data_IF_555982404087
#
_entry.id   IF_555982404087
#
_cell.length_a   1.000
_cell.length_b   1.000
_cell.length_c   1.000
_cell.angle_alpha   90.00
_cell.angle_beta   90.00
_cell.angle_gamma   90.00
#
_symmetry.space_group_name_H-M   'P 1'
#
loop_
_entity.id
_entity.type
_entity.pdbx_description
1 polymer ?
#
# COMPACT_ATOMS: atom_id res chain seq x y z
N UNK A 1 27.85 -52.29 34.58
CA UNK A 1 27.55 -51.81 36.23
C UNK A 1 27.08 -50.67 36.49
N UNK A 2 25.92 -50.88 37.08
CA UNK A 2 25.51 -49.32 37.99
C UNK A 2 25.95 -48.10 37.58
N UNK A 3 25.00 -46.68 37.71
CA UNK A 3 23.33 -46.88 38.18
C UNK A 3 23.55 -45.00 38.54
N UNK A 4 21.80 -44.62 38.26
CA UNK A 4 21.90 -43.34 39.33
C UNK A 4 21.41 -42.11 38.35
N UNK A 5 20.40 -41.59 37.74
CA UNK A 5 19.15 -41.64 38.75
C UNK A 5 19.57 -39.81 39.65
N UNK A 6 18.53 -38.70 39.99
CA UNK A 6 17.37 -38.72 39.86
C UNK A 6 17.22 -37.08 39.50
N UNK A 7 16.39 -36.55 39.02
CA UNK A 7 14.92 -36.14 39.47
C UNK A 7 15.63 -34.28 40.16
N UNK A 8 14.73 -33.45 40.23
CA UNK A 8 13.39 -32.75 39.34
C UNK A 8 13.52 -31.44 40.51
N UNK A 9 11.95 -30.49 39.98
CA UNK A 9 11.50 -30.09 40.88
C UNK A 9 10.91 -28.55 40.14
N UNK A 10 10.00 -28.49 40.02
CA UNK A 10 8.69 -27.54 40.14
C UNK A 10 8.93 -25.63 40.16
N UNK A 11 8.07 -24.75 39.52
CA UNK A 11 7.37 -23.74 39.88
C UNK A 11 7.62 -22.91 41.30
N UNK A 12 7.24 -21.74 40.91
CA UNK A 12 6.57 -20.91 42.06
C UNK A 12 5.70 -19.58 41.44
N UNK A 13 4.31 -19.92 41.42
CA UNK A 13 3.43 -18.47 41.31
C UNK A 13 3.45 -17.25 42.31
N UNK A 14 3.68 -16.01 42.16
CA UNK A 14 3.05 -15.30 43.51
C UNK A 14 2.18 -14.72 42.78
N UNK A 15 1.04 -14.88 43.29
CA UNK A 15 -0.45 -13.90 43.88
C UNK A 15 -0.12 -13.06 45.07
N UNK A 16 -0.39 -11.70 45.12
CA UNK A 16 -0.86 -11.00 46.00
C UNK A 16 -2.05 -10.50 46.00
N UNK A 17 -2.96 -10.85 47.32
CA UNK A 17 -3.79 -10.25 47.83
C UNK A 17 -3.71 -10.20 49.13
N UNK A 18 -3.94 -8.56 49.67
CA UNK A 18 -4.38 -8.05 50.86
C UNK A 18 -5.62 -7.05 50.79
N UNK A 19 -6.53 -7.84 51.74
CA UNK A 19 -7.70 -6.62 52.67
C UNK A 19 -7.16 -5.53 53.03
N UNK A 20 -8.33 -4.81 53.73
CA UNK A 20 -8.74 -4.17 54.65
C UNK A 20 -8.40 -2.74 54.58
N UNK A 21 -8.95 -1.94 55.44
CA UNK A 21 -10.03 -1.79 56.18
C UNK A 21 -10.48 -0.30 56.48
N UNK A 22 -11.68 -0.28 56.53
CA UNK A 22 -12.42 1.13 57.37
C UNK A 22 -12.37 2.53 57.36
N UNK A 23 -13.64 2.57 57.04
CA UNK A 23 -13.50 4.15 57.68
C UNK A 23 -15.30 4.92 57.62
N UNK A 24 -15.90 4.45 58.18
CA UNK A 24 -17.59 5.20 58.41
C UNK A 24 -18.12 6.19 59.00
N UNK A 25 -17.94 6.91 58.77
CA UNK A 25 -18.52 8.30 59.93
C UNK A 25 -19.94 8.83 58.98
N UNK A 26 -21.09 8.73 59.71
CA UNK A 26 -21.79 9.45 60.73
C UNK A 26 -22.57 10.55 59.37
N UNK A 27 -24.10 10.13 58.80
CA UNK A 27 -25.57 10.74 59.23
C UNK A 27 -25.37 12.15 59.74
N UNK A 28 -26.30 13.04 58.72
CA UNK A 28 -27.53 14.09 59.21
C UNK A 28 -28.16 14.44 58.04
N UNK A 29 -29.89 14.34 58.06
CA UNK A 29 -30.50 14.53 56.92
C UNK A 29 -30.85 16.14 57.27
N UNK A 30 -31.24 16.84 55.61
CA UNK A 30 -32.25 17.75 56.33
C UNK A 30 -32.59 17.88 54.40
N UNK A 31 -34.03 17.37 54.58
CA UNK A 31 -35.29 17.61 53.35
C UNK A 31 -36.04 18.91 53.45
N UNK A 32 -35.70 19.95 52.45
CA UNK A 32 -36.70 20.69 52.48
C UNK A 32 -36.48 21.86 50.85
N UNK A 33 -37.02 21.52 49.60
CA UNK A 33 -37.75 22.79 49.33
C UNK A 33 -36.84 23.60 48.17
N UNK A 34 -37.51 23.49 46.71
CA UNK A 34 -37.12 24.83 46.00
C UNK A 34 -37.10 24.18 44.63
N UNK A 35 -37.72 24.93 43.35
CA UNK A 35 -37.53 25.10 42.41
C UNK A 35 -37.78 23.89 41.28
N UNK A 36 -38.67 24.00 40.54
CA UNK A 36 -39.07 24.35 39.13
C UNK A 36 -37.92 24.82 38.62
N UNK A 37 -37.05 24.81 37.62
CA UNK A 37 -36.56 25.13 36.22
C UNK A 37 -35.91 24.36 35.65
N UNK A 38 -36.25 23.20 35.02
CA UNK A 38 -35.66 22.62 33.69
C UNK A 38 -36.07 23.10 32.63
N UNK A 39 -35.16 23.85 31.97
CA UNK A 39 -35.07 24.56 30.32
C UNK A 39 -35.29 23.07 29.46
N UNK A 40 -36.30 22.90 28.99
CA UNK A 40 -36.41 21.68 27.99
C UNK A 40 -35.33 21.77 27.11
N UNK A 41 -34.36 20.91 26.84
CA UNK A 41 -33.80 20.53 25.69
C UNK A 41 -34.52 20.87 24.50
N UNK A 42 -34.20 21.50 24.10
CA UNK A 42 -34.21 21.36 22.48
C UNK A 42 -33.62 21.10 21.42
N UNK A 43 -33.93 19.68 21.75
CA UNK A 43 -33.23 18.55 20.57
C UNK A 43 -33.67 19.39 19.51
N UNK A 44 -33.21 19.97 18.78
CA UNK A 44 -32.75 20.28 17.33
C UNK A 44 -32.16 19.17 16.75
N UNK A 45 -33.16 18.02 16.17
CA UNK A 45 -33.13 16.74 15.38
C UNK A 45 -32.70 17.34 14.03
N UNK A 46 -31.34 18.04 13.68
CA UNK A 46 -31.01 18.49 12.11
C UNK A 46 -31.98 17.78 11.41
N UNK A 47 -33.03 18.21 10.80
CA UNK A 47 -33.23 17.80 10.10
C UNK A 47 -32.39 17.10 8.84
N UNK A 48 -32.21 15.63 8.67
CA UNK A 48 -31.44 15.31 7.32
C UNK A 48 -32.60 16.50 6.51
N UNK A 49 -32.30 16.79 5.27
CA UNK A 49 -32.17 16.68 4.03
C UNK A 49 -33.12 15.85 3.47
N UNK A 50 -34.22 15.52 3.09
CA UNK A 50 -35.29 15.10 2.49
C UNK A 50 -35.02 14.86 1.34
N UNK A 51 -33.65 14.13 1.06
CA UNK A 51 -33.33 13.60 -0.44
C UNK A 51 -34.20 12.56 -0.78
N UNK A 52 -34.39 12.52 -2.20
CA UNK A 52 -35.15 10.93 -2.30
C UNK A 52 -34.26 10.17 -2.58
N UNK A 53 -34.49 8.34 -2.22
CA UNK A 53 -33.64 8.02 -2.13
C UNK A 53 -32.31 7.57 -3.61
N UNK A 54 -32.96 7.76 -4.17
CA UNK A 54 -32.23 7.90 -5.50
C UNK A 54 -31.68 9.06 -6.32
N UNK A 55 -31.51 10.13 -5.38
CA UNK A 55 -31.56 11.33 -5.54
C UNK A 55 -29.51 11.55 -5.83
N UNK A 56 -29.12 12.08 -6.37
CA UNK A 56 -27.90 12.64 -6.70
C UNK A 56 -26.89 12.59 -5.49
N UNK A 57 -27.56 13.79 -4.33
CA UNK A 57 -27.55 14.50 -3.52
C UNK A 57 -27.09 13.18 -2.28
N UNK A 58 -28.14 12.25 -2.11
CA UNK A 58 -28.00 11.00 -1.31
C UNK A 58 -26.90 10.16 -1.54
N UNK A 59 -26.83 9.71 -3.21
CA UNK A 59 -25.63 8.59 -3.35
C UNK A 59 -24.18 9.61 -2.92
N UNK A 60 -24.63 10.93 -3.11
CA UNK A 60 -22.94 11.89 -3.07
C UNK A 60 -22.50 11.65 -1.49
N UNK A 61 -23.67 11.44 -0.59
CA UNK A 61 -23.60 11.84 0.75
C UNK A 61 -22.86 10.60 1.53
N UNK A 62 -23.75 9.10 1.29
CA UNK A 62 -23.57 7.87 1.19
C UNK A 62 -21.49 7.28 0.92
N UNK A 63 -21.52 8.08 -0.21
CA UNK A 63 -20.14 7.82 -0.85
C UNK A 63 -18.87 8.79 0.08
N UNK A 64 -19.48 9.60 0.43
CA UNK A 64 -18.59 10.43 1.02
C UNK A 64 -18.33 9.61 2.40
N UNK A 65 -19.73 9.31 2.92
CA UNK A 65 -19.24 8.32 4.28
C UNK A 65 -18.20 7.30 4.37
N UNK A 66 -18.85 6.44 2.28
CA UNK A 66 -17.85 5.63 2.89
C UNK A 66 -16.18 6.18 2.87
N UNK A 67 -15.90 7.17 2.12
CA UNK A 67 -14.67 7.33 1.77
C UNK A 67 -14.38 7.90 3.55
N UNK A 68 -15.06 8.45 4.30
CA UNK A 68 -14.65 8.78 5.72
C UNK A 68 -14.41 7.64 6.60
N UNK A 69 -14.95 6.20 6.12
CA UNK A 69 -14.95 5.36 6.89
C UNK A 69 -13.65 4.69 6.49
N UNK A 70 -13.39 4.65 5.25
CA UNK A 70 -11.77 4.05 5.14
C UNK A 70 -10.87 4.96 5.50
N UNK A 71 -11.07 6.17 5.52
CA UNK A 71 -10.18 6.92 6.28
C UNK A 71 -9.83 6.94 7.57
N UNK A 72 -10.77 6.62 8.63
CA UNK A 72 -10.95 5.81 10.13
C UNK A 72 -10.43 4.62 10.03
N UNK A 73 -9.90 3.61 8.82
CA UNK A 73 -9.71 2.69 8.89
C UNK A 73 -8.51 2.29 7.92
N UNK A 74 -7.06 3.05 8.67
CA UNK A 74 -6.27 2.84 6.94
C UNK A 74 -5.59 1.53 6.58
N UNK A 75 -5.93 0.58 7.84
CA UNK A 75 -5.98 -0.77 6.88
C UNK A 75 -6.69 -1.39 5.19
N UNK A 76 -7.98 -0.57 5.19
CA UNK A 76 -8.24 -0.63 4.44
C UNK A 76 -8.01 0.59 3.11
N UNK A 77 -7.19 1.63 3.33
CA UNK A 77 -6.37 2.18 2.29
C UNK A 77 -6.14 1.46 0.81
N UNK A 78 -5.54 0.51 1.12
CA UNK A 78 -4.91 -0.62 0.69
C UNK A 78 -5.63 -1.87 0.53
N UNK A 79 -6.83 -1.78 0.69
CA UNK A 79 -7.65 -2.62 0.37
C UNK A 79 -7.37 -3.04 -1.10
N UNK A 80 -7.73 -4.38 -1.96
CA UNK A 80 -8.49 -4.77 -3.53
C UNK A 80 -9.67 -3.58 -3.65
N UNK A 81 -9.13 -3.60 -5.21
CA UNK A 81 -10.55 -3.01 -5.84
C UNK A 81 -11.92 -3.90 -5.57
N UNK A 82 -11.89 -5.27 -4.95
CA UNK A 82 -13.46 -6.26 -4.79
C UNK A 82 -14.15 -5.28 -3.87
N UNK A 83 -13.70 -4.83 -2.07
CA UNK A 83 -13.86 -3.83 -1.48
C UNK A 83 -14.61 -2.84 -1.82
N UNK A 84 -14.07 -1.93 -2.49
CA UNK A 84 -14.69 -0.94 -3.12
C UNK A 84 -15.83 -1.31 -3.84
N UNK A 85 -15.61 -1.88 -5.00
CA UNK A 85 -16.38 -2.46 -5.59
C UNK A 85 -17.98 -3.17 -4.56
N UNK A 86 -17.56 -3.97 -4.18
CA UNK A 86 -18.83 -4.56 -3.15
C UNK A 86 -19.34 -3.82 -2.32
N UNK A 87 -18.63 -2.90 -1.49
CA UNK A 87 -19.44 -1.40 -1.18
C UNK A 87 -20.11 -0.83 -1.97
N UNK A 88 -19.80 -0.32 -2.80
CA UNK A 88 -20.41 0.63 -4.04
C UNK A 88 -21.50 -0.22 -4.70
N UNK A 89 -21.70 -1.50 -4.86
CA UNK A 89 -22.38 -2.52 -4.58
C UNK A 89 -23.74 -2.65 -3.98
N UNK A 90 -23.22 -2.77 -2.57
CA UNK A 90 -24.15 -2.98 -1.52
C UNK A 90 -24.75 -1.15 -1.60
N UNK A 91 -24.54 -0.25 -2.03
CA UNK A 91 -24.95 1.11 -1.25
C UNK A 91 -25.85 1.47 -2.46
N UNK A 92 -25.69 0.79 -4.12
CA UNK A 92 -26.43 0.94 -5.32
C UNK A 92 -27.41 0.26 -4.65
N UNK A 93 -28.06 -0.90 -4.45
CA UNK A 93 -28.95 -2.01 -4.13
C UNK A 93 -29.65 -1.67 -3.19
N UNK A 94 -28.79 -1.05 -2.01
CA UNK A 94 -29.95 -0.26 -0.76
C UNK A 94 -30.58 0.83 -1.06
N UNK A 95 -29.62 2.32 -2.22
CA UNK A 95 -30.55 2.76 -2.74
C UNK A 95 -31.87 2.76 -3.53
N UNK A 96 -31.62 1.36 -4.32
CA UNK A 96 -32.85 1.13 -5.43
C UNK A 96 -33.44 0.57 -4.89
N UNK A 97 -33.73 -0.36 -3.57
CA UNK A 97 -34.52 -0.73 -2.62
C UNK A 97 -35.51 0.58 -1.75
N UNK A 98 -34.47 1.17 -1.33
CA UNK A 98 -35.42 2.28 -0.39
C UNK A 98 -35.76 3.54 -1.69
N UNK A 99 -35.80 3.35 -3.34
CA UNK A 99 -36.39 4.20 -4.14
C UNK A 99 -37.95 3.26 -4.36
N UNK A 100 -37.62 2.12 -4.34
CA UNK A 100 -38.87 1.28 -4.61
C UNK A 100 -39.87 1.33 -3.53
N UNK A 101 -39.35 1.20 -2.30
CA UNK A 101 -40.40 1.35 -1.18
C UNK A 101 -40.89 2.22 -1.37
N UNK A 102 -40.42 3.90 -1.98
CA UNK A 102 -40.91 5.06 -1.80
C UNK A 102 -42.06 5.71 -2.48
N UNK A 103 -41.79 4.80 -3.77
CA UNK A 103 -42.22 4.57 -4.79
C UNK A 103 -44.08 3.73 -4.50
N UNK A 104 -43.93 2.28 -4.01
CA UNK A 104 -44.74 1.54 -3.67
C UNK A 104 -45.75 2.32 -2.80
N UNK A 105 -45.35 2.81 -1.22
CA UNK A 105 -45.60 3.42 -0.33
C UNK A 105 -46.63 5.07 -1.14
N UNK A 106 -45.97 5.83 -1.87
CA UNK A 106 -46.73 6.73 -2.71
C UNK A 106 -47.79 6.36 -3.34
N UNK A 107 -47.82 5.28 -4.07
CA UNK A 107 -48.51 4.70 -5.09
C UNK A 107 -49.87 4.29 -4.26
N UNK A 108 -49.20 3.73 -3.01
CA UNK A 108 -50.56 3.35 -2.28
C UNK A 108 -51.46 4.28 -1.26
N UNK A 109 -50.71 5.43 -1.31
CA UNK A 109 -51.67 6.61 -1.04
C UNK A 109 -52.48 7.34 -1.78
N UNK A 110 -52.10 7.48 -3.42
CA UNK A 110 -52.81 7.61 -4.27
C UNK A 110 -54.51 6.87 -4.44
N UNK A 111 -54.30 5.53 -3.97
CA UNK A 111 -55.76 4.64 -4.32
C UNK A 111 -56.90 4.86 -3.03
N UNK A 112 -56.57 5.82 -2.51
CA UNK A 112 -57.95 6.09 -1.29
C UNK A 112 -58.84 7.28 -1.61
N UNK A 113 -59.75 7.30 -1.77
CA UNK A 113 -60.55 8.58 -2.55
C UNK A 113 -61.41 8.97 -1.14
N UNK A 114 -60.73 9.35 -0.52
CA UNK A 114 -60.93 10.28 0.60
C UNK A 114 -59.40 11.41 0.46
N UNK A 115 -59.42 12.78 -0.11
CA UNK A 115 -59.49 14.15 0.59
C UNK A 115 -58.81 14.84 -0.10
N UNK A 116 -60.06 15.89 -0.36
CA UNK A 116 -60.30 17.19 -1.04
C UNK A 116 -58.70 18.22 -0.73
N UNK A 117 -58.16 18.23 -1.91
CA UNK A 117 -57.19 19.53 -2.68
C UNK A 117 -57.39 20.64 -1.24
N UNK A 118 -56.34 21.35 -0.69
CA UNK A 118 -56.42 23.04 -0.41
C UNK A 118 -55.13 23.22 -0.10
N UNK A 119 -53.73 22.89 -0.79
CA UNK A 119 -52.62 23.17 -0.86
C UNK A 119 -52.10 23.96 -1.53
N UNK A 120 -52.00 25.00 -1.34
CA UNK A 120 -51.73 26.70 -2.12
C UNK A 120 -50.39 26.16 -2.02
N UNK A 121 -49.83 26.85 -3.53
CA UNK A 121 -48.59 27.00 -3.99
C UNK A 121 -48.12 27.87 -2.80
N UNK A 122 -46.67 27.45 -2.57
CA UNK A 122 -45.71 27.81 -1.75
C UNK A 122 -44.62 27.59 -2.78
N UNK A 123 -44.86 28.78 -3.67
CA UNK A 123 -43.62 29.07 -4.87
C UNK A 123 -42.00 28.96 -4.16
N UNK A 124 -41.59 28.19 -2.98
CA UNK A 124 -40.21 28.54 -2.47
C UNK A 124 -39.26 27.81 -4.16
N UNK A 125 -38.83 28.31 -4.55
CA UNK A 125 -37.60 28.57 -5.31
C UNK A 125 -36.72 27.59 -4.61
N UNK A 126 -36.50 26.89 -5.74
CA UNK A 126 -35.28 26.15 -5.62
C UNK A 126 -33.79 26.84 -5.54
N UNK A 127 -33.72 27.13 -4.01
CA UNK A 127 -32.36 27.59 -3.70
C UNK A 127 -30.95 26.67 -4.07
N UNK A 128 -30.63 26.30 -4.96
CA UNK A 128 -29.71 26.30 -5.46
C UNK A 128 -28.78 25.23 -4.94
N UNK A 129 -29.28 24.07 -5.17
CA UNK A 129 -28.04 22.35 -4.71
C UNK A 129 -27.54 22.66 -6.13
N UNK A 130 -26.66 23.35 -6.31
CA UNK A 130 -25.37 23.00 -6.71
C UNK A 130 -24.58 22.18 -6.06
N UNK A 131 -24.80 21.01 -6.55
CA UNK A 131 -23.76 19.90 -6.29
C UNK A 131 -22.56 21.01 -6.23
N UNK A 132 -21.59 20.46 -5.45
CA UNK A 132 -20.41 21.25 -5.24
C UNK A 132 -19.42 20.24 -5.75
N UNK A 133 -19.17 20.26 -7.14
CA UNK A 133 -18.94 19.28 -8.23
C UNK A 133 -17.44 19.10 -7.75
N UNK A 134 -16.76 20.26 -7.16
CA UNK A 134 -15.66 19.73 -6.34
C UNK A 134 -14.91 18.48 -5.19
N UNK A 135 -16.34 18.18 -4.61
CA UNK A 135 -16.70 17.01 -3.80
C UNK A 135 -16.65 15.94 -4.04
N UNK A 136 -16.99 15.75 -6.03
CA UNK A 136 -16.96 14.59 -6.83
C UNK A 136 -16.01 14.75 -6.98
N UNK A 137 -14.73 15.46 -7.50
CA UNK A 137 -13.82 14.95 -8.25
C UNK A 137 -13.05 14.02 -6.64
N UNK A 138 -13.31 14.54 -5.74
CA UNK A 138 -12.06 14.01 -4.67
C UNK A 138 -12.64 12.63 -4.32
N UNK A 139 -13.79 12.26 -4.21
CA UNK A 139 -14.85 10.89 -4.66
C UNK A 139 -13.78 10.05 -5.44
N UNK A 140 -14.03 10.63 -6.54
CA UNK A 140 -13.77 9.77 -8.13
C UNK A 140 -12.14 9.61 -7.69
N UNK A 141 -11.59 10.12 -7.47
CA UNK A 141 -9.91 9.97 -7.10
C UNK A 141 -9.89 8.90 -6.07
N UNK A 142 -10.61 9.06 -4.85
CA UNK A 142 -10.71 8.10 -3.97
C UNK A 142 -10.81 6.82 -4.21
N UNK A 143 -11.63 6.87 -5.11
CA UNK A 143 -12.34 5.30 -5.91
C UNK A 143 -11.28 4.85 -6.68
N UNK A 144 -10.97 5.54 -8.02
CA UNK A 144 -9.58 5.44 -8.95
C UNK A 144 -8.63 4.67 -8.07
N UNK A 145 -7.79 5.52 -6.68
CA UNK A 145 -6.73 4.46 -5.79
C UNK A 145 -6.80 3.04 -5.83
N UNK A 146 -8.35 2.35 -5.56
CA UNK A 146 -8.56 1.30 -6.12
C UNK A 146 -8.38 0.32 -7.23
N UNK A 147 -7.99 1.33 -8.15
CA UNK A 147 -8.40 0.29 -9.87
C UNK A 147 -6.65 -0.17 -10.36
N UNK A 148 -6.87 -1.14 -10.58
CA UNK A 148 -5.73 -1.49 -11.19
C UNK A 148 -5.26 -0.30 -12.34
N UNK A 149 -3.99 -0.83 -13.19
CA UNK A 149 -3.46 0.19 -14.21
C UNK A 149 -4.84 0.03 -15.41
N UNK A 150 -4.92 -1.93 -15.79
CA UNK A 150 -5.92 -1.76 -16.38
C UNK A 150 -6.87 -1.46 -16.87
N UNK A 151 -8.05 -1.49 -15.20
CA UNK A 151 -8.91 -0.55 -15.21
C UNK A 151 -8.93 0.86 -14.93
N UNK A 152 -7.90 1.44 -14.62
CA UNK A 152 -7.84 2.74 -14.47
C UNK A 152 -7.65 3.22 -16.27
N UNK A 153 -7.25 2.71 -16.86
CA UNK A 153 -7.14 2.49 -18.55
C UNK A 153 -8.72 2.94 -18.96
N UNK A 154 -8.92 1.80 -19.04
CA UNK A 154 -10.51 1.51 -19.23
C UNK A 154 -11.42 2.99 -18.59
N UNK A 155 -11.19 3.25 -17.27
CA UNK A 155 -12.07 4.34 -16.64
C UNK A 155 -11.84 5.51 -17.22
N UNK A 156 -10.82 6.13 -17.70
CA UNK A 156 -10.16 7.06 -18.53
C UNK A 156 -10.85 7.32 -20.14
N UNK A 157 -11.68 6.22 -20.58
CA UNK A 157 -12.24 6.44 -21.48
C UNK A 157 -13.62 6.26 -21.39
N UNK A 158 -14.17 6.80 -20.14
CA UNK A 158 -15.58 6.78 -20.22
C UNK A 158 -16.16 8.45 -20.25
N UNK A 159 -15.45 9.39 -20.05
CA UNK A 159 -15.42 10.52 -19.79
C UNK A 159 -14.29 11.67 -20.05
N UNK A 160 -14.54 13.26 -20.44
CA UNK A 160 -13.59 14.04 -20.14
C UNK A 160 -12.86 13.99 -18.95
N UNK A 161 -13.85 14.15 -17.82
CA UNK A 161 -13.75 14.28 -16.42
C UNK A 161 -13.25 13.44 -15.78
N UNK A 162 -13.64 12.01 -15.98
CA UNK A 162 -12.68 10.68 -15.50
C UNK A 162 -11.51 10.37 -16.16
N UNK A 163 -10.74 10.95 -17.86
CA UNK A 163 -9.62 11.12 -17.87
C UNK A 163 -9.13 11.96 -17.37
N UNK A 164 -9.42 13.02 -17.02
CA UNK A 164 -8.62 14.34 -16.32
C UNK A 164 -8.24 13.56 -14.79
N UNK A 165 -9.53 12.80 -14.00
CA UNK A 165 -8.79 12.41 -12.73
C UNK A 165 -8.03 11.36 -13.24
N UNK A 166 -8.49 10.18 -13.69
CA UNK A 166 -7.52 8.80 -14.26
C UNK A 166 -6.28 9.22 -14.68
N UNK A 167 -5.63 10.02 -15.50
CA UNK A 167 -4.37 10.89 -15.84
C UNK A 167 -3.91 11.57 -14.71
N UNK A 168 -3.96 11.44 -13.30
CA UNK A 168 -3.71 12.34 -12.53
C UNK A 168 -2.35 11.16 -12.21
N UNK A 169 -0.80 12.28 -11.95
CA UNK A 169 0.26 11.73 -11.84
C UNK A 169 0.29 11.24 -10.00
N UNK A 170 -0.56 11.13 -9.16
CA UNK A 170 -0.39 10.53 -7.97
C UNK A 170 -0.90 9.34 -7.96
N UNK A 171 -1.91 8.99 -9.07
CA UNK A 171 -2.58 7.50 -9.00
C UNK A 171 -1.31 6.60 -9.65
N UNK A 172 -1.08 6.91 -10.81
CA UNK A 172 -0.02 6.30 -11.49
C UNK A 172 1.33 6.22 -10.34
N UNK A 173 1.69 7.26 -10.03
CA UNK A 173 2.91 7.06 -8.57
C UNK A 173 2.44 5.85 -7.60
N UNK A 174 1.24 5.95 -7.22
CA UNK A 174 0.65 5.19 -6.41
C UNK A 174 0.73 3.42 -6.75
N UNK A 175 0.37 3.26 -7.93
CA UNK A 175 0.55 2.59 -8.96
C UNK A 175 1.95 1.53 -9.05
N UNK A 176 2.76 2.80 -9.54
CA UNK A 176 4.19 1.84 -9.70
C UNK A 176 4.72 1.81 -8.13
N UNK A 177 4.36 2.56 -7.43
CA UNK A 177 5.01 2.32 -5.70
C UNK A 177 4.18 1.03 -4.79
N UNK A 178 3.19 0.41 -5.07
CA UNK A 178 2.46 -0.77 -5.14
C UNK A 178 2.98 -2.16 -5.51
N UNK A 179 3.50 -1.66 -6.83
CA UNK A 179 4.27 -2.96 -7.59
C UNK A 179 5.94 -2.53 -6.46
N UNK A 180 6.59 -3.41 -6.37
CA UNK A 180 7.44 -3.62 -5.10
C UNK A 180 8.70 -2.47 -5.72
N UNK A 181 8.48 -1.32 -6.34
CA UNK A 181 9.62 -0.46 -6.53
C UNK A 181 9.85 0.93 -5.64
N UNK A 182 9.16 0.17 -4.47
CA UNK A 182 9.58 1.96 -3.58
C UNK A 182 10.49 2.68 -3.94
N UNK A 183 11.47 2.21 -4.41
CA UNK A 183 12.98 2.93 -4.08
C UNK A 183 13.06 4.10 -5.36
N UNK A 184 11.86 3.80 -6.20
CA UNK A 184 11.55 5.05 -7.64
C UNK A 184 11.51 6.36 -6.87
N UNK A 185 10.84 6.57 -5.54
CA UNK A 185 10.60 7.93 -5.14
C UNK A 185 11.64 8.34 -4.54
N UNK A 186 13.03 7.29 -4.04
CA UNK A 186 14.08 8.13 -3.22
C UNK A 186 15.49 7.87 -3.75
N UNK A 187 15.52 6.94 -4.61
CA UNK A 187 16.64 6.87 -5.63
C UNK A 187 16.34 6.87 -7.38
N UNK A 188 16.83 8.67 -7.30
CA UNK A 188 17.18 9.25 -8.79
C UNK A 188 17.65 8.46 -9.78
N UNK A 189 18.78 7.96 -9.18
CA UNK A 189 19.79 6.93 -10.14
C UNK A 189 19.19 5.59 -11.15
N UNK A 190 18.24 5.08 -9.99
CA UNK A 190 17.36 4.10 -10.96
C UNK A 190 16.52 4.65 -12.10
N UNK A 191 15.66 5.30 -12.11
CA UNK A 191 15.42 5.59 -13.14
C UNK A 191 15.89 5.69 -14.77
N UNK A 192 17.72 6.15 -14.77
CA UNK A 192 18.12 5.81 -15.81
C UNK A 192 18.44 4.51 -16.23
N UNK A 193 18.30 3.49 -15.09
CA UNK A 193 18.19 2.31 -15.43
C UNK A 193 17.14 1.54 -15.82
N UNK A 194 16.25 2.01 -15.46
CA UNK A 194 14.66 1.45 -15.77
C UNK A 194 14.21 1.90 -17.64
N UNK A 195 14.39 3.04 -17.74
CA UNK A 195 14.42 3.44 -19.06
C UNK A 195 15.08 4.82 -19.36
N UNK A 196 16.35 4.81 -19.98
CA UNK A 196 17.33 5.59 -20.19
C UNK A 196 16.92 6.80 -20.96
N UNK A 197 15.60 6.70 -21.77
CA UNK A 197 14.97 7.58 -22.33
C UNK A 197 14.00 8.26 -22.21
N UNK A 198 13.58 7.86 -20.69
CA UNK A 198 12.34 8.65 -19.69
C UNK A 198 12.77 10.09 -19.03
N UNK A 199 12.42 11.13 -19.48
CA UNK A 199 12.32 12.53 -19.00
C UNK A 199 11.84 12.52 -17.51
N UNK A 200 12.98 12.36 -16.22
CA UNK A 200 12.07 12.31 -14.83
C UNK A 200 10.93 13.22 -14.31
N UNK A 201 11.56 14.85 -14.84
CA UNK A 201 10.92 16.09 -15.04
C UNK A 201 9.50 16.32 -15.32
N UNK A 202 9.12 15.01 -16.23
CA UNK A 202 8.04 15.20 -16.90
C UNK A 202 6.71 14.90 -16.07
N UNK A 203 5.80 16.04 -16.10
CA UNK A 203 4.71 15.68 -14.75
C UNK A 203 3.56 14.13 -15.37
N UNK A 204 4.13 13.62 -16.26
CA UNK A 204 3.25 12.15 -16.88
C UNK A 204 4.69 10.76 -16.46
N UNK A 205 5.43 11.07 -16.12
CA UNK A 205 6.75 10.17 -15.71
C UNK A 205 6.10 8.95 -15.28
N UNK A 206 5.28 8.88 -14.85
CA UNK A 206 4.79 7.89 -13.47
C UNK A 206 3.80 6.71 -14.77
N UNK A 207 3.13 7.59 -15.16
CA UNK A 207 2.05 6.80 -16.02
C UNK A 207 3.00 6.20 -17.21
N UNK A 208 4.23 7.02 -17.97
CA UNK A 208 5.03 6.68 -19.23
C UNK A 208 5.77 5.03 -18.56
N UNK A 209 6.23 5.20 -17.35
CA UNK A 209 7.39 3.87 -16.79
C UNK A 209 6.67 2.98 -16.45
N UNK A 210 5.02 3.27 -16.16
CA UNK A 210 4.35 2.48 -15.58
C UNK A 210 4.16 0.74 -16.73
N UNK A 211 4.26 1.31 -17.87
CA UNK A 211 4.04 -0.07 -18.16
C UNK A 211 5.86 -1.38 -18.53
N UNK A 212 6.92 -0.05 -18.45
CA UNK A 212 8.15 -0.58 -18.38
C UNK A 212 7.98 -1.72 -17.05
N UNK A 213 7.78 -0.90 -15.44
CA UNK A 213 7.74 -1.54 -14.64
C UNK A 213 6.71 -2.47 -14.55
N UNK A 214 5.79 -3.03 -15.12
CA UNK A 214 4.78 -3.35 -14.70
C UNK A 214 5.01 -5.38 -15.43
N UNK A 215 5.63 -5.16 -16.56
CA UNK A 215 6.83 -6.06 -17.32
C UNK A 215 7.94 -6.49 -16.89
N UNK A 216 8.47 -6.09 -15.88
CA UNK A 216 9.98 -6.54 -15.12
C UNK A 216 9.60 -6.93 -13.91
N UNK A 217 9.97 -8.49 -13.74
CA UNK A 217 10.41 -9.19 -13.09
C UNK A 217 10.54 -9.12 -12.13
N UNK A 218 10.75 -9.61 -10.74
CA UNK A 218 11.09 -9.32 -9.03
C UNK A 218 10.95 -10.59 -8.41
N UNK A 219 11.66 -10.42 -7.12
CA UNK A 219 11.38 -11.84 -6.04
C UNK A 219 11.60 -11.09 -4.78
N UNK A 220 11.18 -11.89 -4.20
CA UNK A 220 11.36 -11.77 -2.06
C UNK A 220 12.85 -12.80 -1.90
N UNK A 221 14.01 -12.35 -1.61
CA UNK A 221 15.22 -12.83 -1.27
C UNK A 221 15.49 -12.55 -0.02
N UNK A 222 16.04 -13.42 0.73
CA UNK A 222 16.47 -13.41 1.95
C UNK A 222 18.33 -13.38 2.09
N UNK A 223 18.99 -12.03 1.72
CA UNK A 223 20.08 -12.00 2.29
C UNK A 223 20.81 -12.44 3.20
N UNK A 224 21.91 -13.88 3.26
CA UNK A 224 22.85 -14.18 3.96
C UNK A 224 24.06 -13.84 3.75
N UNK A 225 24.73 -13.95 5.04
CA UNK A 225 26.13 -13.67 4.85
C UNK A 225 27.00 -14.50 5.58
N UNK A 226 27.89 -15.43 5.61
CA UNK A 226 27.83 -16.51 6.06
C UNK A 226 27.26 -17.37 6.70
N UNK A 227 26.22 -17.74 6.37
CA UNK A 227 24.52 -18.31 7.41
C UNK A 227 24.45 -17.42 8.30
N UNK A 228 24.62 -15.79 8.51
CA UNK A 228 23.97 -15.09 9.10
C UNK A 228 22.91 -14.29 8.30
N UNK A 229 22.00 -13.93 9.38
CA UNK A 229 20.62 -13.20 8.11
C UNK A 229 21.38 -11.96 8.09
N UNK A 230 20.87 -10.70 7.04
CA UNK A 230 21.52 -9.96 6.83
C UNK A 230 19.87 -8.79 6.88
N UNK A 231 19.05 -9.39 5.81
CA UNK A 231 18.22 -8.56 5.82
C UNK A 231 17.40 -9.46 4.25
N UNK A 232 15.47 -8.74 4.26
CA UNK A 232 15.27 -9.44 3.47
C UNK A 232 15.15 -8.20 2.13
N UNK A 233 14.99 -8.49 1.23
CA UNK A 233 15.21 -8.02 -0.15
C UNK A 233 13.90 -8.06 -1.06
N UNK A 234 13.54 -7.23 -1.73
CA UNK A 234 13.33 -6.92 -3.02
C UNK A 234 14.37 -7.27 -4.04
N UNK A 235 14.68 -8.07 -5.25
CA UNK A 235 15.13 -8.30 -5.77
C UNK A 235 14.27 -7.58 -7.62
N UNK A 236 15.27 -6.91 -7.94
CA UNK A 236 14.50 -6.48 -9.57
C UNK A 236 15.34 -6.59 -10.64
N UNK A 237 15.07 -7.69 -11.85
CA UNK A 237 15.79 -7.69 -12.75
C UNK A 237 15.50 -6.49 -13.74
N UNK A 238 16.52 -5.48 -13.97
CA UNK A 238 16.73 -4.02 -14.45
C UNK A 238 17.23 -4.53 -16.12
N UNK A 239 18.02 -5.56 -16.43
CA UNK A 239 18.45 -5.89 -17.33
C UNK A 239 18.74 -6.65 -18.09
N UNK A 240 19.34 -7.39 -19.23
CA UNK A 240 20.03 -8.84 -20.04
C UNK A 240 19.01 -9.92 -19.54
N UNK A 241 19.34 -10.62 -20.11
CA UNK A 241 18.47 -11.98 -20.29
C UNK A 241 17.57 -12.56 -19.12
N UNK A 242 16.27 -12.37 -19.32
CA UNK A 242 15.32 -13.37 -18.17
C UNK A 242 15.86 -14.18 -17.63
N UNK A 243 16.07 -14.14 -16.17
CA UNK A 243 16.09 -15.17 -15.14
C UNK A 243 15.46 -16.49 -15.16
N UNK A 244 14.05 -16.46 -15.57
CA UNK A 244 12.91 -17.42 -15.57
C UNK A 244 12.01 -16.96 -14.75
N UNK A 245 11.47 -17.71 -13.72
CA UNK A 245 10.35 -17.15 -12.74
C UNK A 245 11.02 -17.58 -11.15
N UNK A 246 11.88 -18.89 -11.86
CA UNK A 246 12.86 -19.55 -10.71
C UNK A 246 13.89 -18.60 -9.68
N UNK A 247 13.77 -17.42 -8.99
CA UNK A 247 14.43 -17.03 -8.31
C UNK A 247 15.19 -17.96 -6.87
N UNK A 248 16.15 -17.36 -6.26
CA UNK A 248 16.68 -18.13 -5.14
C UNK A 248 15.41 -17.43 -4.11
N UNK A 249 14.69 -18.01 -3.41
CA UNK A 249 14.19 -17.58 -2.21
C UNK A 249 15.35 -17.05 -0.77
N UNK A 250 16.77 -17.50 -1.05
CA UNK A 250 17.63 -17.12 -0.09
C UNK A 250 19.06 -16.98 -0.89
N UNK A 251 20.14 -16.25 -0.63
CA UNK A 251 21.00 -15.89 -0.85
C UNK A 251 22.04 -15.66 -0.19
N UNK A 252 23.31 -16.80 -0.03
CA UNK A 252 24.41 -16.82 0.92
C UNK A 252 25.77 -15.87 0.21
N UNK A 253 25.98 -15.19 1.07
CA UNK A 253 27.55 -14.32 0.09
C UNK A 253 28.20 -15.42 1.09
N UNK A 254 28.82 -16.48 0.70
CA UNK A 254 29.97 -16.88 0.66
C UNK A 254 31.16 -16.63 0.47
N UNK A 255 31.51 -15.58 -0.63
CA UNK A 255 32.73 -15.25 -1.17
C UNK A 255 32.85 -13.52 -1.48
N UNK A 256 33.97 -13.26 -1.68
CA UNK A 256 34.19 -12.12 -2.06
C UNK A 256 35.53 -11.74 -2.89
N UNK A 257 35.59 -11.14 -3.98
CA UNK A 257 36.51 -10.55 -4.66
C UNK A 257 36.97 -9.20 -4.60
N UNK A 258 37.91 -8.69 -5.33
CA UNK A 258 38.34 -7.49 -5.48
C UNK A 258 37.86 -6.58 -6.83
N UNK A 259 37.14 -5.11 -6.52
CA UNK A 259 36.29 -4.69 -7.53
C UNK A 259 36.63 -4.50 -8.32
N UNK A 260 38.22 -4.70 -8.81
CA UNK A 260 38.96 -4.32 -10.22
C UNK A 260 38.98 -5.44 -10.67
N UNK A 261 38.43 -6.68 -10.18
CA UNK A 261 38.14 -7.72 -10.99
C UNK A 261 36.79 -7.74 -11.77
N UNK A 262 35.94 -7.02 -11.22
CA UNK A 262 34.22 -6.98 -12.15
C UNK A 262 34.28 -6.82 -13.46
N UNK A 263 35.74 -6.06 -14.04
CA UNK A 263 35.61 -5.82 -15.63
C UNK A 263 36.63 -7.12 -15.82
N UNK A 264 36.83 -7.80 -15.35
CA UNK A 264 37.49 -9.42 -15.80
C UNK A 264 36.54 -10.56 -15.36
N UNK A 265 35.79 -10.06 -14.73
CA UNK A 265 34.89 -11.25 -14.11
C UNK A 265 33.44 -10.79 -15.31
N UNK A 266 34.03 -10.56 -16.74
CA UNK A 266 33.51 -9.89 -17.64
C UNK A 266 31.31 -10.64 -17.15
N UNK A 267 30.42 -9.92 -16.61
CA UNK A 267 29.35 -10.42 -17.18
C UNK A 267 29.13 -10.45 -18.52
N UNK A 268 28.61 -11.22 -19.22
CA UNK A 268 28.21 -11.01 -20.80
C UNK A 268 27.38 -9.95 -20.83
N UNK A 269 27.92 -9.18 -22.35
CA UNK A 269 26.93 -8.19 -22.66
C UNK A 269 25.19 -8.29 -22.52
N UNK A 270 24.66 -9.48 -22.22
CA UNK A 270 23.58 -9.57 -22.26
C UNK A 270 23.18 -10.27 -20.84
N UNK A 271 24.16 -10.00 -19.82
CA UNK A 271 24.40 -10.82 -18.17
C UNK A 271 22.73 -10.06 -18.05
N UNK A 272 21.85 -11.13 -16.93
CA UNK A 272 20.98 -10.72 -15.88
C UNK A 272 21.65 -9.34 -14.99
N UNK A 273 21.53 -8.08 -15.04
CA UNK A 273 21.65 -6.82 -14.21
C UNK A 273 20.32 -6.84 -13.08
N UNK A 274 20.42 -6.75 -12.02
CA UNK A 274 19.89 -6.84 -10.68
C UNK A 274 20.00 -5.63 -10.04
N UNK A 275 18.55 -5.06 -9.26
CA UNK A 275 18.69 -3.92 -8.27
C UNK A 275 18.11 -4.32 -7.02
N UNK A 276 18.76 -4.27 -6.07
CA UNK A 276 18.03 -5.10 -4.31
C UNK A 276 17.64 -3.29 -4.08
N UNK A 277 16.37 -4.02 -3.35
CA UNK A 277 15.95 -2.51 -2.32
C UNK A 277 15.57 -3.66 -0.92
N UNK A 278 15.94 -3.02 -0.06
CA UNK A 278 15.38 -3.54 1.46
C UNK A 278 13.30 -4.14 1.23
N UNK A 279 12.95 -5.21 2.11
CA UNK A 279 11.66 -5.43 1.72
C UNK A 279 10.51 -4.36 2.54
N UNK A 280 11.64 -4.34 3.66
CA UNK A 280 10.63 -3.33 4.71
C UNK A 280 11.56 -1.80 5.34
N UNK A 281 11.26 -1.23 5.89
CA UNK A 281 11.80 0.17 6.62
C UNK A 281 12.82 -0.77 7.42
N UNK A 282 12.34 -1.83 8.19
CA UNK A 282 13.34 -2.74 8.95
C UNK A 282 14.36 -3.38 8.69
N UNK A 283 14.28 -3.26 7.25
CA UNK A 283 15.46 -4.06 6.44
C UNK A 283 16.43 -3.38 6.19
N UNK A 284 16.23 -1.91 6.03
CA UNK A 284 17.01 -1.12 5.51
C UNK A 284 18.41 -0.86 6.37
N UNK A 285 18.60 -0.95 7.41
CA UNK A 285 19.70 -1.24 8.43
C UNK A 285 20.96 -2.23 7.99
N UNK A 286 20.13 -3.13 7.59
CA UNK A 286 20.81 -4.77 6.97
C UNK A 286 21.51 -4.76 5.80
N UNK A 287 20.88 -3.86 4.64
CA UNK A 287 21.41 -3.85 3.32
C UNK A 287 22.46 -3.06 3.62
N UNK A 288 22.01 -1.26 4.18
CA UNK A 288 23.17 -0.08 3.84
C UNK A 288 24.33 -1.18 5.12
N UNK A 289 24.46 -1.92 5.97
CA UNK A 289 25.30 -2.25 6.72
C UNK A 289 25.79 -3.39 6.32
N UNK A 290 25.76 -3.65 5.32
CA UNK A 290 26.13 -5.23 4.17
C UNK A 290 26.98 -4.53 2.83
N UNK A 291 26.20 -3.01 2.52
CA UNK A 291 27.04 -2.50 1.59
C UNK A 291 28.07 -1.61 1.69
N UNK A 292 28.36 -1.14 3.63
CA UNK A 292 28.99 -0.73 3.34
C UNK A 292 30.22 -1.18 3.99
N UNK A 293 29.95 -2.66 4.38
CA UNK A 293 31.03 -3.81 4.44
C UNK A 293 31.54 -4.11 3.32
N UNK A 294 31.18 -4.36 1.98
CA UNK A 294 31.88 -4.44 0.85
C UNK A 294 32.08 -3.03 0.49
N UNK A 295 32.33 -2.08 0.33
CA UNK A 295 32.40 -0.73 0.22
C UNK A 295 34.36 -0.67 1.11
N UNK A 296 33.91 -0.59 2.39
CA UNK A 296 35.22 -0.48 3.14
C UNK A 296 36.46 -1.17 3.03
N UNK A 297 35.96 -2.53 2.31
CA UNK A 297 36.86 -3.50 1.84
C UNK A 297 36.97 -3.78 0.43
N UNK A 298 36.34 -2.99 -0.17
CA UNK A 298 36.80 -2.80 -1.92
C UNK A 298 36.80 -4.06 -2.44
N UNK A 299 35.55 -4.59 -2.05
CA UNK A 299 35.22 -5.87 -2.95
C UNK A 299 33.72 -5.85 -3.03
N UNK A 300 33.19 -6.96 -4.12
CA UNK A 300 32.42 -7.10 -4.83
C UNK A 300 31.79 -8.56 -3.53
N UNK A 301 30.54 -8.85 -3.38
CA UNK A 301 30.10 -10.37 -2.99
C UNK A 301 29.87 -11.16 -3.89
N UNK A 302 29.92 -12.16 -3.57
CA UNK A 302 29.50 -13.49 -4.69
C UNK A 302 28.33 -14.69 -3.47
N UNK A 303 27.62 -15.10 -4.10
CA UNK A 303 26.77 -16.11 -3.84
C UNK A 303 26.80 -17.28 -5.16
N UNK A 304 26.68 -18.44 -4.78
CA UNK A 304 26.95 -19.65 -5.68
C UNK A 304 25.49 -20.06 -5.29
N UNK A 305 24.50 -20.11 -6.18
CA UNK A 305 23.49 -21.19 -6.00
C UNK A 305 23.46 -22.15 -7.38
N UNK A 306 23.10 -23.31 -7.14
CA UNK A 306 23.33 -24.47 -8.41
C UNK A 306 24.28 -23.92 -9.22
N UNK A 307 24.12 -23.78 -10.21
CA UNK A 307 24.58 -23.06 -11.59
C UNK A 307 24.88 -22.02 -12.14
N UNK A 308 24.44 -21.03 -10.87
CA UNK A 308 24.54 -19.38 -11.06
C UNK A 308 25.54 -19.29 -10.19
N UNK A 309 25.97 -17.85 -10.51
CA UNK A 309 26.67 -17.03 -9.64
C UNK A 309 25.88 -15.46 -9.46
N UNK A 310 25.96 -14.97 -8.44
CA UNK A 310 25.27 -13.84 -8.19
C UNK A 310 26.47 -12.86 -7.38
N UNK A 311 26.68 -11.90 -8.45
CA UNK A 311 27.84 -10.65 -7.83
C UNK A 311 27.12 -10.02 -7.20
N UNK A 312 27.23 -9.55 -5.84
CA UNK A 312 26.78 -8.01 -5.46
C UNK A 312 27.71 -7.10 -5.46
N UNK A 313 27.03 -5.89 -6.32
CA UNK A 313 27.95 -4.98 -6.49
C UNK A 313 27.79 -3.96 -5.69
N UNK A 314 28.71 -3.25 -5.31
CA UNK A 314 28.37 -2.12 -4.16
C UNK A 314 28.65 -0.86 -5.13
N UNK A 315 28.09 0.57 -5.10
CA UNK A 315 28.11 1.59 -5.74
C UNK A 315 29.51 1.95 -5.97
N UNK A 316 29.96 1.78 -6.90
CA UNK A 316 31.51 1.69 -7.14
C UNK A 316 31.74 2.47 -8.87
N UNK A 317 32.90 2.56 -9.17
CA UNK A 317 33.38 2.93 -10.61
C UNK A 317 32.57 2.36 -11.35
N UNK A 318 32.85 1.14 -10.92
CA UNK A 318 31.71 0.38 -12.42
C UNK A 318 30.54 -0.04 -12.28
N UNK A 319 30.00 0.72 -11.29
CA UNK A 319 28.24 1.11 -11.30
C UNK A 319 28.06 2.26 -11.62
N UNK A 320 29.04 2.84 -11.69
CA UNK A 320 28.79 4.36 -12.20
C UNK A 320 29.18 4.32 -13.83
N UNK A 321 30.22 3.50 -14.59
CA UNK A 321 30.34 2.92 -15.72
C UNK A 321 28.79 2.48 -16.42
N UNK A 322 28.07 1.59 -15.32
CA UNK A 322 26.80 1.36 -15.99
C UNK A 322 25.70 2.06 -15.99
N UNK A 323 26.23 3.47 -15.75
CA UNK A 323 25.10 5.13 -15.41
C UNK A 323 24.50 5.01 -14.37
N UNK A 324 24.47 4.26 -13.35
CA UNK A 324 24.21 4.30 -12.02
C UNK A 324 25.13 4.90 -10.68
N UNK A 325 24.63 5.71 -10.20
CA UNK A 325 25.13 7.07 -9.46
C UNK A 325 24.62 6.88 -7.96
N UNK A 326 23.59 5.15 -8.13
CA UNK A 326 22.91 5.61 -6.49
C UNK A 326 23.59 4.89 -5.66
N UNK A 327 22.63 4.68 -4.62
CA UNK A 327 23.52 4.60 -3.37
C UNK A 327 22.97 2.66 -2.93
N UNK A 328 22.65 1.91 -3.78
CA UNK A 328 21.88 0.86 -3.22
C UNK A 328 22.57 -0.16 -4.35
N UNK A 329 22.47 -1.77 -3.66
CA UNK A 329 23.57 -2.46 -4.51
C UNK A 329 23.13 -2.67 -5.75
N UNK A 330 23.81 -3.20 -7.13
CA UNK A 330 23.40 -4.20 -7.92
C UNK A 330 23.86 -5.17 -8.14
N UNK A 331 23.54 -5.94 -8.78
CA UNK A 331 23.91 -7.25 -9.04
C UNK A 331 23.89 -7.77 -10.26
N UNK A 332 24.95 -8.75 -10.79
CA UNK A 332 25.04 -9.81 -11.84
C UNK A 332 24.73 -10.86 -11.58
N UNK A 333 24.38 -11.28 -12.70
CA UNK A 333 23.90 -12.90 -12.41
C UNK A 333 25.06 -13.96 -13.64
N UNK A 334 25.76 -14.80 -13.35
CA UNK A 334 26.83 -15.55 -14.31
C UNK A 334 26.28 -16.64 -14.19
N UNK A 335 25.95 -17.62 -15.57
CA UNK A 335 25.73 -18.73 -15.46
C UNK A 335 27.00 -19.28 -15.36
N UNK A 336 27.42 -20.18 -14.29
CA UNK A 336 28.76 -20.72 -14.36
C UNK A 336 27.91 -22.12 -15.93
N UNK A 337 29.09 -21.55 -16.68
CA UNK A 337 29.27 -23.03 -18.29
C UNK A 337 29.78 -23.82 -16.99
N UNK A 338 29.42 -25.04 -17.13
CA UNK A 338 29.38 -26.71 -17.10
C UNK A 338 31.39 -27.06 -17.07
N UNK A 339 32.01 -26.24 -17.90
CA UNK A 339 33.28 -25.90 -18.43
C UNK A 339 34.28 -24.99 -18.02
N UNK A 340 35.14 -25.10 -16.98
CA UNK A 340 36.65 -24.11 -17.60
C UNK A 340 36.72 -23.06 -16.77
N UNK A 341 35.97 -22.70 -15.35
CA UNK A 341 37.32 -22.14 -14.49
C UNK A 341 36.93 -22.17 -12.85
N UNK A 342 37.39 -23.18 -12.44
CA UNK A 342 37.48 -23.53 -11.46
C UNK A 342 38.83 -23.11 -10.80
N UNK A 343 40.15 -22.44 -11.52
CA UNK A 343 41.39 -22.56 -10.79
C UNK A 343 42.07 -21.31 -10.86
N UNK A 344 41.14 -19.87 -10.98
CA UNK A 344 41.69 -18.97 -10.96
C UNK A 344 41.02 -17.63 -10.83
N UNK A 345 40.32 -17.97 -9.30
CA UNK A 345 40.01 -16.62 -7.98
C UNK A 345 40.32 -16.73 -6.47
#
# INVERSE_FOLDING_TARGET
MLHGVAEGSTRKRSRVVMEGDDGLQDIQDDARSGNSDRPEEEMSVLAKPLWSPDSVPRMESELKGLIEYVRRKPQLSDANAAFMRDSLRTMLIKCTREAELAFETESSIVDSPSRSSSISGDDSKDENTAVEWYAVHDILEAVFRYLSAKDLSVARGVSKDWNKCGSKPSLWKQLCLRQPWRSLETDRALWSLIDPMLDVKDPDVWRKVYPTLARRKWWRCKLMKTNKFVCNLIVHQIDGESLGDNFPSTLTVERRFALMHLTLAMLPINSPLLYFEPETDGDKEGLEGFIQYLIRRDRAGLALEQHRRYIFIPPCDYSRDRRYEGKSLLGGVQLSSAHGFQNNI
#
